data_IF_646508167845
#
_entry.id   IF_646508167845
#
_cell.length_a   1.000
_cell.length_b   1.000
_cell.length_c   1.000
_cell.angle_alpha   90.00
_cell.angle_beta   90.00
_cell.angle_gamma   90.00
#
_symmetry.space_group_name_H-M   'P 1'
#
loop_
_entity.id
_entity.type
_entity.pdbx_description
1 polymer ?
#
# COMPACT_ATOMS: atom_id res chain seq x y z
N UNK A 1 38.85 14.40 28.25
CA UNK A 1 39.44 13.39 27.37
C UNK A 1 38.10 13.09 27.32
N UNK A 2 38.23 12.63 26.05
CA UNK A 2 36.57 12.49 24.98
C UNK A 2 35.61 11.79 25.04
N UNK A 3 34.42 12.24 25.24
CA UNK A 3 33.21 12.01 24.24
C UNK A 3 33.13 11.06 23.08
N UNK A 4 33.72 10.46 22.52
CA UNK A 4 33.52 9.54 21.05
C UNK A 4 32.04 9.03 20.69
N UNK A 5 31.69 10.40 19.91
CA UNK A 5 30.50 10.39 19.16
C UNK A 5 30.83 8.82 18.72
N UNK A 6 29.61 8.09 18.47
CA UNK A 6 29.19 7.04 17.41
C UNK A 6 28.92 7.53 16.55
N UNK A 7 29.59 7.86 15.21
CA UNK A 7 29.05 7.56 14.16
C UNK A 7 28.01 6.91 13.38
N UNK A 8 26.99 7.55 13.13
CA UNK A 8 25.68 7.24 12.29
C UNK A 8 26.36 6.39 10.97
N UNK A 9 26.29 4.85 10.82
CA UNK A 9 26.59 4.12 9.12
C UNK A 9 25.42 5.13 8.34
N UNK A 10 25.34 6.34 7.90
CA UNK A 10 24.46 6.62 6.92
C UNK A 10 24.84 4.98 5.82
N UNK A 11 23.76 4.71 5.43
CA UNK A 11 23.46 3.62 4.27
C UNK A 11 24.06 4.64 3.16
N UNK A 12 25.34 3.75 2.49
CA UNK A 12 25.77 4.56 1.22
C UNK A 12 24.84 3.76 0.10
N UNK A 13 24.06 4.61 -1.07
CA UNK A 13 23.37 3.69 -1.86
C UNK A 13 24.28 2.79 -2.45
N UNK A 14 23.09 1.02 -2.81
CA UNK A 14 24.44 0.03 -3.13
C UNK A 14 24.58 0.60 -4.73
N UNK A 15 26.04 0.16 -4.94
CA UNK A 15 26.50 1.08 -6.35
C UNK A 15 25.69 0.03 -6.97
N UNK A 16 24.70 -0.20 -8.29
CA UNK A 16 23.84 -1.36 -9.26
C UNK A 16 22.65 -2.36 -8.71
N UNK A 17 22.04 -1.50 -7.59
CA UNK A 17 20.74 -1.76 -7.04
C UNK A 17 19.77 -1.18 -7.63
N UNK A 18 18.83 -1.80 -8.45
CA UNK A 18 17.41 -1.49 -8.98
C UNK A 18 16.43 -1.17 -8.40
N UNK A 19 15.74 -0.35 -8.17
CA UNK A 19 14.54 -0.32 -7.67
C UNK A 19 14.61 0.30 -6.14
N UNK A 20 13.59 -0.29 -5.16
CA UNK A 20 13.50 0.09 -3.89
C UNK A 20 15.26 -0.79 -2.95
N UNK A 21 15.41 -1.53 -3.94
CA UNK A 21 17.22 -1.86 -3.39
C UNK A 21 18.20 -0.41 -3.05
N UNK A 22 17.53 0.00 -3.47
CA UNK A 22 18.38 1.42 -3.50
C UNK A 22 18.17 2.34 -2.06
N UNK A 23 17.34 2.00 -1.71
CA UNK A 23 17.05 2.49 0.07
C UNK A 23 17.17 1.18 1.04
N UNK A 24 16.57 0.20 0.93
CA UNK A 24 16.21 -1.02 1.75
C UNK A 24 16.94 -2.17 0.88
N UNK A 25 18.55 -2.57 1.58
CA UNK A 25 18.86 -3.71 1.26
C UNK A 25 17.73 -4.92 1.44
N UNK A 26 18.87 -6.20 1.24
CA UNK A 26 17.85 -7.68 1.36
C UNK A 26 17.40 -7.85 2.63
N UNK A 27 18.32 -7.61 3.65
CA UNK A 27 17.98 -7.78 4.69
C UNK A 27 17.19 -6.97 5.65
N UNK A 28 17.05 -5.73 5.13
CA UNK A 28 16.27 -4.59 5.88
C UNK A 28 14.56 -5.01 4.99
N UNK A 29 15.00 -5.12 4.03
CA UNK A 29 13.35 -5.65 3.17
C UNK A 29 12.52 -6.82 3.95
N UNK A 30 13.37 -7.82 4.50
CA UNK A 30 12.54 -9.38 4.55
C UNK A 30 11.95 -8.92 6.09
N UNK A 31 13.13 -8.09 6.93
CA UNK A 31 12.89 -7.38 8.22
C UNK A 31 11.65 -7.14 7.92
N UNK A 32 11.27 -5.98 7.46
CA UNK A 32 10.14 -5.08 6.82
C UNK A 32 8.91 -5.84 7.08
N UNK A 33 8.79 -6.87 5.90
CA UNK A 33 8.03 -8.00 5.72
C UNK A 33 7.41 -8.87 6.85
N UNK A 34 8.67 -8.93 7.93
CA UNK A 34 8.07 -9.56 9.13
C UNK A 34 7.76 -8.62 10.61
N UNK A 35 7.57 -7.30 9.65
CA UNK A 35 7.50 -6.46 11.07
C UNK A 35 8.58 -6.15 11.60
N UNK A 36 9.62 -6.56 11.90
CA UNK A 36 10.48 -6.50 12.40
C UNK A 36 11.36 -5.20 12.92
N UNK A 37 11.32 -4.61 11.32
CA UNK A 37 11.67 -3.01 11.33
C UNK A 37 10.67 -1.80 10.90
N UNK A 38 11.02 -1.08 11.68
CA UNK A 38 10.41 0.36 10.97
C UNK A 38 11.45 0.61 10.26
N UNK A 39 11.78 0.35 8.80
CA UNK A 39 12.77 1.81 8.12
C UNK A 39 12.40 3.55 8.32
N UNK A 40 13.78 4.25 8.60
CA UNK A 40 13.78 5.34 8.88
C UNK A 40 13.25 5.66 7.12
N UNK A 41 11.99 6.35 7.18
CA UNK A 41 11.41 7.51 6.50
C UNK A 41 12.12 8.88 6.49
N UNK A 42 13.12 9.42 5.75
CA UNK A 42 13.71 11.01 5.94
C UNK A 42 13.68 11.54 4.87
N UNK A 43 13.21 12.70 4.84
CA UNK A 43 13.18 13.24 4.22
C UNK A 43 13.31 13.61 2.70
N UNK A 44 13.10 13.95 1.71
CA UNK A 44 12.59 14.64 0.86
C UNK A 44 11.10 14.13 -0.54
N UNK A 45 10.23 14.94 -0.12
CA UNK A 45 8.94 14.78 -0.68
C UNK A 45 9.47 15.55 -2.52
N UNK A 46 9.40 15.01 -3.66
CA UNK A 46 9.18 15.83 -4.87
C UNK A 46 7.54 16.25 -5.39
N UNK A 47 7.33 17.25 -5.29
CA UNK A 47 5.93 17.90 -5.51
C UNK A 47 5.97 18.52 -6.92
N UNK A 48 4.87 18.64 -7.68
CA UNK A 48 4.20 19.01 -8.75
C UNK A 48 3.36 20.12 -8.66
N UNK A 49 3.37 21.25 -8.36
CA UNK A 49 2.30 22.13 -8.12
C UNK A 49 1.05 22.33 -9.55
N UNK A 50 1.98 21.98 -10.52
CA UNK A 50 0.42 21.41 -11.98
C UNK A 50 -0.08 20.46 -11.79
N UNK A 51 0.32 19.37 -11.39
CA UNK A 51 -0.16 18.28 -10.78
C UNK A 51 -0.83 18.36 -9.59
N UNK A 52 -0.64 18.93 -8.64
CA UNK A 52 -1.57 19.20 -7.16
C UNK A 52 -2.63 19.73 -8.25
N UNK A 53 -2.59 21.02 -9.03
CA UNK A 53 -4.09 21.99 -9.60
C UNK A 53 -4.46 20.68 -10.39
N UNK A 54 -4.33 20.10 -10.98
CA UNK A 54 -4.72 18.96 -11.76
C UNK A 54 -6.05 17.94 -10.99
N UNK A 55 -5.88 17.82 -9.69
CA UNK A 55 -6.27 16.63 -8.94
C UNK A 55 -7.24 17.41 -7.87
N UNK A 56 -6.63 18.44 -7.48
CA UNK A 56 -7.37 19.14 -6.40
C UNK A 56 -8.79 19.03 -7.14
N UNK A 57 -9.15 19.25 -7.62
CA UNK A 57 -10.78 19.15 -7.93
C UNK A 57 -11.09 17.41 -7.66
N UNK A 58 -10.77 17.32 -8.09
CA UNK A 58 -11.11 15.34 -7.46
C UNK A 58 -10.74 15.11 -5.79
N UNK A 59 -10.26 15.38 -5.41
CA UNK A 59 -9.86 15.39 -4.20
C UNK A 59 -11.04 15.96 -3.31
N UNK A 60 -11.00 16.98 -3.84
CA UNK A 60 -12.73 17.80 -3.19
C UNK A 60 -13.88 16.87 -3.40
N UNK A 61 -14.15 16.30 -5.20
CA UNK A 61 -15.38 15.97 -4.43
C UNK A 61 -15.26 13.93 -4.21
N UNK A 62 -14.15 13.84 -3.68
CA UNK A 62 -13.55 12.82 -3.14
C UNK A 62 -14.51 12.99 -1.13
N UNK A 63 -13.66 13.82 -0.93
CA UNK A 63 -14.24 14.45 0.66
C UNK A 63 -15.70 15.02 0.42
N UNK A 64 -16.42 14.89 -0.30
CA UNK A 64 -18.12 15.33 -0.51
C UNK A 64 -18.91 13.90 -0.28
N UNK A 65 -17.62 12.81 -0.34
CA UNK A 65 -18.83 11.55 -0.60
C UNK A 65 -18.93 11.17 0.92
N UNK A 66 -20.29 10.69 1.51
CA UNK A 66 -20.80 10.23 2.93
C UNK A 66 -19.23 9.46 3.07
N UNK A 67 -18.71 8.59 2.29
CA UNK A 67 -17.53 7.39 2.90
C UNK A 67 -16.18 7.93 2.81
N UNK A 68 -16.31 9.68 2.79
CA UNK A 68 -14.67 10.16 2.58
C UNK A 68 -13.83 9.88 3.73
N UNK A 69 -14.31 10.01 5.14
CA UNK A 69 -13.46 9.47 5.59
C UNK A 69 -13.01 8.02 6.33
N UNK A 70 -13.67 7.35 5.78
CA UNK A 70 -13.65 5.72 6.01
C UNK A 70 -12.29 5.86 4.75
N UNK A 71 -12.29 6.00 3.81
CA UNK A 71 -11.84 5.59 2.85
C UNK A 71 -10.03 6.76 2.63
N UNK A 72 -10.42 7.64 3.66
CA UNK A 72 -9.14 8.17 4.02
C UNK A 72 -8.07 7.72 5.19
N UNK A 73 -9.09 7.33 5.98
CA UNK A 73 -8.32 5.94 7.59
C UNK A 73 -7.90 4.86 6.80
N UNK A 74 -8.71 4.50 5.72
CA UNK A 74 -8.08 2.98 5.20
C UNK A 74 -6.83 3.33 4.41
N UNK A 75 -6.71 4.07 3.60
CA UNK A 75 -5.53 4.57 2.96
C UNK A 75 -4.29 5.07 3.52
N UNK A 76 -4.35 5.32 4.67
CA UNK A 76 -3.33 5.88 5.80
C UNK A 76 -3.25 4.46 6.24
N UNK A 77 -3.95 3.44 6.87
CA UNK A 77 -3.92 2.59 7.72
C UNK A 77 -2.90 1.25 6.21
N UNK A 78 -3.44 1.19 5.30
CA UNK A 78 -2.55 0.84 4.01
C UNK A 78 -1.26 1.40 3.85
N UNK A 79 -1.21 2.03 3.74
CA UNK A 79 0.18 2.81 3.81
C UNK A 79 1.42 3.04 4.56
N UNK A 80 0.97 3.09 5.75
CA UNK A 80 1.60 2.85 7.19
C UNK A 80 1.93 1.36 7.26
N UNK A 81 1.06 0.52 6.99
CA UNK A 81 1.73 -0.66 6.98
C UNK A 81 2.18 -1.43 6.02
N UNK A 82 1.58 -0.88 4.73
CA UNK A 82 2.07 -2.16 3.51
C UNK A 82 2.64 -1.33 2.33
N UNK A 83 3.82 -0.04 2.81
CA UNK A 83 3.90 0.78 1.89
C UNK A 83 6.03 0.69 2.67
N UNK A 84 6.68 0.43 2.26
CA UNK A 84 8.43 0.82 2.72
C UNK A 84 8.56 2.02 2.37
N UNK A 85 9.13 3.10 3.82
CA UNK A 85 9.11 4.06 3.14
C UNK A 85 8.59 5.18 2.05
N UNK A 86 7.64 5.32 2.95
CA UNK A 86 6.48 5.90 1.81
C UNK A 86 6.96 7.56 0.95
N UNK A 87 6.81 7.89 2.16
CA UNK A 87 8.00 9.46 1.55
C UNK A 87 9.08 9.52 0.67
N UNK A 88 9.73 8.65 0.86
CA UNK A 88 11.14 8.38 0.38
C UNK A 88 10.87 7.98 -1.98
N UNK A 89 9.70 7.34 -1.44
CA UNK A 89 9.47 6.82 -2.42
C UNK A 89 8.19 6.87 -3.18
N UNK A 90 7.26 8.25 -2.64
CA UNK A 90 6.41 8.78 -3.29
C UNK A 90 6.36 9.21 -4.86
N UNK A 91 5.05 8.83 -5.70
CA UNK A 91 5.14 9.08 -6.99
C UNK A 91 5.90 8.13 -7.61
N UNK A 92 7.41 8.06 -7.58
CA UNK A 92 8.31 7.34 -8.33
C UNK A 92 8.09 5.99 -8.24
N UNK A 93 7.87 5.23 -6.91
CA UNK A 93 8.13 3.79 -6.65
C UNK A 93 6.68 3.38 -6.44
N UNK A 94 5.75 4.23 -6.25
CA UNK A 94 4.00 3.73 -5.62
C UNK A 94 3.53 5.26 -6.17
N UNK A 95 2.25 5.70 -6.50
CA UNK A 95 1.50 6.66 -6.32
C UNK A 95 -0.29 6.06 -6.24
N UNK A 96 -0.32 7.51 -5.41
CA UNK A 96 -2.00 7.24 -4.85
C UNK A 96 -2.66 8.37 -6.22
N UNK A 97 -4.02 7.68 -7.14
CA UNK A 97 -4.94 8.26 -7.75
C UNK A 97 -6.13 8.52 -7.06
N UNK A 98 -6.58 9.52 -7.13
CA UNK A 98 -7.59 9.68 -6.78
C UNK A 98 -9.11 10.60 -7.96
N UNK A 99 -10.18 9.66 -7.16
CA UNK A 99 -11.39 9.41 -8.37
C UNK A 99 -10.73 8.94 -9.89
N UNK A 100 -9.99 7.84 -10.08
CA UNK A 100 -9.30 7.80 -11.64
C UNK A 100 -10.53 7.19 -12.54
N UNK A 101 -10.40 8.00 -13.62
CA UNK A 101 -11.62 7.71 -14.70
C UNK A 101 -12.12 6.18 -15.47
N UNK A 102 -11.52 5.09 -14.79
CA UNK A 102 -11.87 3.64 -15.30
C UNK A 102 -13.42 3.24 -15.12
N UNK A 103 -13.68 2.13 -15.77
CA UNK A 103 -15.55 1.27 -15.36
C UNK A 103 -15.76 0.82 -14.15
N UNK A 104 -14.48 0.64 -13.41
CA UNK A 104 -15.00 0.68 -11.92
C UNK A 104 -15.04 1.54 -11.21
N UNK A 105 -15.26 2.79 -11.09
CA UNK A 105 -15.38 3.77 -10.80
C UNK A 105 -14.57 3.81 -9.62
N UNK A 106 -13.30 3.49 -8.97
CA UNK A 106 -12.85 3.74 -7.97
C UNK A 106 -12.81 5.35 -7.35
N UNK A 107 -13.25 4.75 -5.82
CA UNK A 107 -12.97 6.10 -4.81
C UNK A 107 -11.52 6.53 -4.75
N UNK A 108 -10.25 5.44 -5.03
CA UNK A 108 -8.88 6.05 -4.69
C UNK A 108 -8.10 4.00 -4.97
N UNK A 109 -6.99 4.29 -5.60
CA UNK A 109 -6.05 3.37 -6.11
C UNK A 109 -4.95 3.92 -5.47
N UNK A 110 -3.52 2.74 -4.94
CA UNK A 110 -2.86 2.74 -4.91
C UNK A 110 -1.90 1.53 -5.82
N UNK A 111 -0.83 2.24 -6.69
CA UNK A 111 -0.11 1.37 -7.46
C UNK A 111 1.69 1.70 -7.30
N UNK A 112 1.99 0.41 -8.54
CA UNK A 112 3.56 0.75 -8.00
C UNK A 112 4.23 -0.49 -9.33
N UNK A 113 5.08 0.26 -9.86
CA UNK A 113 5.29 -0.05 -11.42
C UNK A 113 4.33 -0.21 -12.48
N UNK A 114 3.99 -1.09 -12.56
CA UNK A 114 2.54 -1.34 -14.00
C UNK A 114 1.67 -2.52 -13.32
N UNK A 115 1.50 -2.36 -11.52
CA UNK A 115 0.39 -2.85 -11.01
C UNK A 115 -0.90 -2.31 -10.44
N UNK A 116 -1.94 -2.24 -10.03
CA UNK A 116 -2.62 -1.25 -9.34
C UNK A 116 -2.72 -2.34 -7.79
N UNK A 117 -2.16 -1.87 -7.02
CA UNK A 117 -1.80 -3.24 -5.57
C UNK A 117 -2.99 -3.16 -4.86
N UNK A 118 -3.53 -1.80 -4.60
CA UNK A 118 -4.96 -1.94 -3.75
C UNK A 118 -5.89 -0.68 -4.37
N UNK A 119 -6.93 -1.16 -4.33
CA UNK A 119 -7.95 -0.22 -5.02
C UNK A 119 -9.20 -0.14 -4.05
N UNK A 120 -9.87 1.00 -3.67
CA UNK A 120 -11.25 1.06 -2.90
C UNK A 120 -12.23 1.60 -3.98
N UNK A 121 -13.20 0.74 -3.34
CA UNK A 121 -14.50 1.20 -4.45
C UNK A 121 -15.57 1.49 -3.52
N UNK A 122 -16.37 2.36 -4.12
CA UNK A 122 -17.82 2.86 -3.31
C UNK A 122 -18.78 1.04 -3.25
N UNK A 123 -19.18 1.09 -1.96
CA UNK A 123 -20.00 -0.57 -1.84
C UNK A 123 -21.41 0.68 -0.90
N UNK A 124 -22.51 0.81 -1.95
CA UNK A 124 -23.59 1.83 -1.09
C UNK A 124 -23.12 2.84 -0.51
N UNK A 125 -23.76 2.53 0.88
CA UNK A 125 -22.67 4.13 1.54
C UNK A 125 -21.58 3.31 2.37
N UNK A 126 -21.27 2.23 2.28
CA UNK A 126 -19.82 1.16 2.52
C UNK A 126 -18.89 1.80 1.74
N UNK A 127 -17.69 0.86 1.68
CA UNK A 127 -16.45 0.76 0.95
C UNK A 127 -15.96 -0.89 0.37
N UNK A 128 -15.78 -1.47 -0.62
CA UNK A 128 -15.25 -2.27 -0.83
C UNK A 128 -13.55 -2.19 -1.48
N UNK A 129 -12.81 -3.10 -0.68
CA UNK A 129 -10.91 -2.94 -0.81
C UNK A 129 -10.91 -4.31 -1.89
N UNK A 130 -9.86 -4.02 -2.97
CA UNK A 130 -9.61 -4.59 -3.67
C UNK A 130 -7.95 -5.07 -3.97
N UNK A 131 -7.73 -6.06 -3.23
CA UNK A 131 -6.23 -6.10 -3.04
C UNK A 131 -5.89 -7.23 -3.88
N UNK A 132 -4.67 -6.67 -4.71
CA UNK A 132 -3.93 -7.49 -5.86
C UNK A 132 -2.50 -7.98 -4.61
N UNK A 133 -3.11 -9.88 -4.96
CA UNK A 133 -1.56 -10.30 -3.85
C UNK A 133 -0.90 -11.62 -4.87
N UNK A 134 0.15 -11.97 -4.08
CA UNK A 134 0.57 -13.71 -4.69
C UNK A 134 -0.15 -14.68 -3.76
N UNK A 135 -1.15 -15.63 -5.14
CA UNK A 135 -2.14 -16.88 -4.28
C UNK A 135 -0.84 -17.82 -3.49
N UNK A 136 0.34 -17.55 -3.41
CA UNK A 136 0.97 -18.50 -3.00
C UNK A 136 0.86 -17.74 -1.54
N UNK A 137 0.73 -16.68 -1.09
CA UNK A 137 1.19 -16.43 0.35
C UNK A 137 -0.38 -16.68 0.55
N UNK A 138 -1.47 -17.09 0.14
CA UNK A 138 -2.83 -17.83 0.68
C UNK A 138 -3.29 -19.38 0.57
N UNK A 139 -1.95 -20.24 0.15
CA UNK A 139 -2.26 -21.48 -0.09
C UNK A 139 -1.63 -22.07 1.05
N UNK A 140 -2.09 -23.30 1.53
CA UNK A 140 -1.78 -24.41 2.49
C UNK A 140 -0.27 -25.14 2.57
N UNK A 141 0.12 -24.56 1.13
CA UNK A 141 2.02 -24.65 1.48
C UNK A 141 3.20 -23.78 0.86
N UNK A 142 2.53 -22.77 0.56
CA UNK A 142 2.85 -21.64 -0.93
C UNK A 142 3.11 -22.29 -2.65
N UNK A 143 1.96 -22.90 -2.63
CA UNK A 143 1.64 -23.41 -3.93
C UNK A 143 0.91 -22.69 -4.82
N UNK A 144 1.43 -22.53 -5.89
CA UNK A 144 0.60 -21.53 -6.95
C UNK A 144 -0.60 -22.49 -7.45
N UNK A 145 -1.01 -23.36 -6.84
CA UNK A 145 -2.11 -23.85 -7.31
C UNK A 145 -3.30 -23.30 -6.54
N UNK A 146 -4.55 -22.93 -7.58
CA UNK A 146 -5.74 -22.16 -7.23
C UNK A 146 -6.47 -23.07 -5.98
N UNK A 147 -6.28 -24.83 -6.48
CA UNK A 147 -6.97 -25.75 -5.52
C UNK A 147 -6.41 -26.17 -4.44
N UNK A 148 -5.36 -25.17 -4.07
CA UNK A 148 -4.58 -25.20 -2.97
C UNK A 148 -5.03 -23.93 -1.96
N UNK A 149 -5.94 -23.15 -2.19
CA UNK A 149 -6.29 -22.22 -1.61
C UNK A 149 -6.78 -22.04 -0.57
N UNK A 150 -6.48 -21.66 0.72
CA UNK A 150 -7.18 -21.68 2.11
C UNK A 150 -7.56 -20.48 2.42
N UNK A 151 -8.58 -21.31 1.96
CA UNK A 151 -10.34 -20.62 2.26
C UNK A 151 -10.52 -20.05 3.40
N UNK A 152 -9.99 -21.10 4.62
CA UNK A 152 -10.93 -20.63 5.72
C UNK A 152 -9.50 -19.73 6.27
N UNK A 153 -8.40 -19.84 5.68
CA UNK A 153 -7.76 -18.42 6.26
C UNK A 153 -7.97 -17.08 5.47
N UNK A 154 -8.68 -17.20 4.37
CA UNK A 154 -9.09 -16.00 3.53
C UNK A 154 -10.32 -15.59 4.60
N UNK A 155 -11.26 -16.54 5.04
CA UNK A 155 -12.42 -15.86 6.18
C UNK A 155 -11.98 -15.32 7.21
N UNK A 156 -10.68 -16.20 7.93
CA UNK A 156 -10.67 -15.53 9.56
C UNK A 156 -9.94 -14.43 9.03
N UNK A 157 -9.54 -14.00 7.58
CA UNK A 157 -8.50 -11.96 8.19
C UNK A 157 -10.02 -11.23 7.52
N UNK A 158 -10.95 -11.15 7.87
CA UNK A 158 -12.04 -10.47 7.79
C UNK A 158 -13.08 -10.64 9.05
N UNK A 159 -14.15 -9.59 9.38
CA UNK A 159 -14.91 -9.98 10.35
C UNK A 159 -16.39 -11.03 10.05
N UNK A 160 -16.75 -10.97 8.95
CA UNK A 160 -18.14 -11.52 8.10
C UNK A 160 -16.60 -12.37 7.10
N UNK A 161 -17.51 -14.13 7.28
CA UNK A 161 -17.03 -14.74 5.89
C UNK A 161 -17.39 -13.90 4.68
N UNK A 162 -18.67 -13.95 5.03
CA UNK A 162 -19.61 -12.89 3.41
C UNK A 162 -18.63 -11.88 2.99
N UNK A 163 -18.05 -11.10 3.37
CA UNK A 163 -17.39 -10.23 3.43
C UNK A 163 -16.17 -10.56 2.51
N UNK A 164 -15.43 -11.54 2.53
CA UNK A 164 -14.63 -11.61 1.06
C UNK A 164 -14.98 -12.47 0.27
N UNK A 165 -14.53 -12.05 -1.13
CA UNK A 165 -14.13 -13.10 -1.89
C UNK A 165 -13.00 -12.67 -2.94
N UNK A 166 -12.95 -13.58 -3.61
CA UNK A 166 -11.55 -13.54 -4.50
C UNK A 166 -12.03 -13.92 -5.99
N UNK A 167 -11.01 -13.32 -6.47
CA UNK A 167 -10.73 -13.79 -8.42
C UNK A 167 -9.39 -14.40 -8.72
N UNK A 168 -9.17 -14.71 -9.59
CA UNK A 168 -8.18 -15.42 -10.07
C UNK A 168 -7.50 -14.67 -11.75
N UNK A 169 -6.20 -14.00 -11.89
CA UNK A 169 -6.37 -13.26 -12.76
C UNK A 169 -5.82 -14.34 -13.94
N UNK A 170 -4.02 -13.80 -13.82
CA UNK A 170 -2.94 -14.57 -14.50
C UNK A 170 -2.14 -15.44 -13.73
N UNK A 171 -1.69 -16.68 -13.89
CA UNK A 171 -0.79 -17.24 -13.32
C UNK A 171 -1.18 -17.00 -11.65
N UNK A 172 0.02 -16.71 -10.96
CA UNK A 172 0.63 -16.53 -9.33
C UNK A 172 -0.29 -15.38 -9.05
N UNK A 173 -1.30 -14.30 -10.03
CA UNK A 173 -2.23 -13.41 -9.38
C UNK A 173 -3.20 -13.50 -8.71
N UNK A 174 -3.28 -13.26 -7.41
CA UNK A 174 -4.62 -13.64 -7.00
C UNK A 174 -5.12 -11.89 -6.44
N UNK A 175 -6.28 -12.10 -6.92
CA UNK A 175 -7.17 -10.57 -6.56
C UNK A 175 -8.40 -11.02 -5.31
N UNK A 176 -8.22 -10.59 -4.34
CA UNK A 176 -9.27 -10.38 -2.84
C UNK A 176 -10.23 -9.54 -2.69
N UNK A 177 -11.54 -9.53 -2.84
CA UNK A 177 -12.13 -8.42 -2.71
C UNK A 177 -12.54 -8.51 -0.90
N UNK A 178 -12.56 -7.40 -0.35
CA UNK A 178 -12.94 -7.43 0.64
C UNK A 178 -14.03 -6.24 0.76
N UNK A 179 -15.18 -6.58 1.30
CA UNK A 179 -15.96 -5.46 1.84
C UNK A 179 -16.79 -5.14 3.34
N UNK A 180 -16.73 -3.71 3.85
CA UNK A 180 -17.09 -2.92 4.58
C UNK A 180 -15.92 -2.97 5.57
N UNK A 181 -15.84 -1.66 6.44
CA UNK A 181 -14.69 -0.80 7.05
C UNK A 181 -13.88 -1.86 8.06
N UNK A 182 -14.67 -2.59 8.97
CA UNK A 182 -14.33 -3.27 9.99
C UNK A 182 -13.71 -4.33 9.84
N UNK A 183 -14.14 -5.25 8.30
CA UNK A 183 -13.63 -6.18 7.67
C UNK A 183 -12.28 -5.71 6.93
N UNK A 184 -12.18 -4.50 6.20
CA UNK A 184 -10.83 -3.75 5.57
C UNK A 184 -9.57 -4.23 6.78
N UNK A 185 -10.03 -3.11 7.28
CA UNK A 185 -9.01 -3.32 8.42
C UNK A 185 -8.33 -4.08 9.15
N UNK A 186 -9.62 -5.27 9.43
CA UNK A 186 -8.96 -6.58 10.11
C UNK A 186 -8.21 -7.01 9.19
N UNK A 187 -8.14 -7.06 7.98
CA UNK A 187 -7.48 -7.80 6.48
C UNK A 187 -6.12 -7.09 6.87
N UNK A 188 -5.95 -5.34 6.87
CA UNK A 188 -4.90 -5.08 7.27
C UNK A 188 -4.54 -4.93 8.45
N UNK A 189 -4.63 -5.53 9.49
CA UNK A 189 -4.10 -5.58 10.46
C UNK A 189 -3.72 -7.29 10.87
N UNK A 190 -4.52 -8.20 10.36
CA UNK A 190 -3.89 -9.82 10.03
C UNK A 190 -2.66 -10.04 9.63
N UNK A 191 -1.84 -10.56 11.10
CA UNK A 191 -0.31 -10.39 10.30
C UNK A 191 0.34 -11.75 9.35
N UNK A 192 -0.28 -12.32 8.85
CA UNK A 192 -0.19 -13.03 7.79
C UNK A 192 -0.70 -12.52 6.26
N UNK A 193 -1.95 -12.04 6.62
CA UNK A 193 -2.45 -10.83 5.19
C UNK A 193 -1.95 -9.40 5.34
N UNK A 194 -1.09 -9.05 6.10
CA UNK A 194 -0.31 -8.42 5.66
C UNK A 194 1.13 -8.59 5.53
N UNK A 195 1.71 -9.47 6.13
CA UNK A 195 2.68 -10.03 5.14
C UNK A 195 3.07 -10.33 3.69
N UNK A 196 1.63 -10.86 3.66
CA UNK A 196 0.99 -10.78 2.16
C UNK A 196 1.40 -9.89 1.21
N UNK A 197 0.79 -8.70 1.54
CA UNK A 197 0.46 -7.64 0.73
C UNK A 197 1.44 -6.84 1.11
N UNK A 198 2.64 -6.69 1.96
CA UNK A 198 4.03 -6.45 1.89
C UNK A 198 5.00 -6.93 1.00
N UNK A 199 4.76 -8.52 0.84
CA UNK A 199 5.75 -9.01 -0.41
C UNK A 199 5.19 -8.87 -1.62
N UNK A 200 4.17 -8.41 -1.86
CA UNK A 200 3.17 -8.59 -3.34
C UNK A 200 3.88 -6.89 -3.81
N UNK A 201 3.63 -5.77 -3.12
CA UNK A 201 4.55 -4.75 -3.11
C UNK A 201 5.73 -4.06 -3.24
N UNK A 202 6.28 -5.33 -2.40
CA UNK A 202 7.92 -5.53 -2.92
C UNK A 202 8.47 -5.52 -3.69
N UNK A 203 8.02 -6.96 -4.15
CA UNK A 203 7.91 -7.52 -5.74
C UNK A 203 7.53 -6.16 -6.62
N UNK A 204 6.81 -5.30 -6.98
CA UNK A 204 6.82 -4.69 -7.70
C UNK A 204 7.37 -3.15 -7.67
N UNK A 205 7.78 -2.98 -6.26
CA UNK A 205 8.50 -1.78 -6.29
C UNK A 205 10.03 -2.10 -6.21
N UNK A 206 10.86 -3.03 -6.33
CA UNK A 206 11.97 -3.71 -6.93
C UNK A 206 12.21 -3.44 -8.15
N UNK A 207 10.74 -3.64 -9.43
CA UNK A 207 10.81 -3.57 -10.87
C UNK A 207 11.26 -2.56 -11.14
N UNK A 208 10.55 -1.54 -10.55
CA UNK A 208 11.52 -0.38 -10.52
C UNK A 208 10.69 0.94 -10.95
N UNK A 209 10.26 2.13 -11.64
CA UNK A 209 10.07 3.40 -11.63
C UNK A 209 8.35 3.17 -11.73
N UNK A 210 7.39 3.65 -11.00
CA UNK A 210 5.73 3.81 -11.45
C UNK A 210 5.57 4.37 -12.41
N UNK A 211 5.01 3.40 -13.77
CA UNK A 211 4.06 3.92 -14.39
C UNK A 211 2.83 4.64 -14.27
N UNK A 212 2.51 5.07 -12.88
CA UNK A 212 1.42 5.66 -12.90
C UNK A 212 1.72 6.82 -12.44
N UNK A 213 3.10 7.41 -12.22
CA UNK A 213 3.49 8.74 -11.51
C UNK A 213 2.67 9.38 -12.00
N UNK A 214 1.97 9.35 -13.50
CA UNK A 214 0.95 10.88 -13.73
C UNK A 214 0.13 11.01 -13.33
N UNK A 215 -0.47 10.15 -12.52
CA UNK A 215 -2.00 10.20 -12.33
C UNK A 215 -2.04 10.23 -10.47
N UNK A 216 -0.94 10.99 -9.88
CA UNK A 216 -0.27 10.79 -8.56
C UNK A 216 -1.32 12.66 -7.91
N UNK A 217 -2.03 11.92 -6.95
CA UNK A 217 -2.98 12.93 -6.04
C UNK A 217 -1.66 13.52 -5.21
N UNK A 218 -1.44 14.31 -4.90
CA UNK A 218 -0.16 14.97 -4.07
C UNK A 218 -1.54 15.31 -2.57
N UNK A 219 -2.85 16.15 -2.98
CA UNK A 219 -3.15 16.36 -1.87
C UNK A 219 -4.12 15.14 -0.91
N UNK A 220 -4.07 13.89 -1.87
CA UNK A 220 -4.62 12.73 -1.00
C UNK A 220 -3.35 12.31 -0.21
N UNK A 221 -1.91 12.16 -0.88
CA UNK A 221 -0.89 11.71 -0.23
C UNK A 221 -0.74 12.65 0.58
N UNK A 222 -0.49 14.14 1.00
CA UNK A 222 -0.49 14.65 2.03
C UNK A 222 -1.24 14.09 3.38
N UNK A 223 -2.83 14.09 3.48
CA UNK A 223 -3.02 13.43 4.01
C UNK A 223 -3.13 11.66 4.23
N UNK A 224 -2.48 11.19 3.87
CA UNK A 224 -1.89 9.79 3.95
C UNK A 224 -0.50 9.85 4.86
N UNK A 225 0.66 10.40 4.47
CA UNK A 225 1.37 10.62 5.02
C UNK A 225 1.92 11.55 6.01
N UNK A 226 0.53 12.81 6.20
CA UNK A 226 1.07 13.41 7.52
C UNK A 226 1.06 12.95 8.82
N UNK A 227 1.85 13.11 9.70
CA UNK A 227 1.80 12.61 10.95
C UNK A 227 1.44 13.10 11.37
N UNK A 228 -0.12 13.06 12.05
CA UNK A 228 -0.64 13.69 13.50
C UNK A 228 0.50 14.03 14.71
N UNK A 229 0.92 14.71 14.85
CA UNK A 229 1.69 15.44 15.68
C UNK A 229 0.76 15.45 17.22
N UNK A 230 0.84 14.05 17.43
CA UNK A 230 0.29 14.33 19.00
C UNK A 230 1.07 15.27 19.86
N UNK A 231 0.43 16.00 20.08
CA UNK A 231 1.00 16.99 20.82
C UNK A 231 0.60 16.77 22.22
N UNK A 232 1.46 16.55 22.98
CA UNK A 232 1.62 15.43 24.24
C UNK A 232 1.02 16.36 25.23
N UNK A 233 -0.03 15.92 25.91
CA UNK A 233 -0.10 17.46 26.70
C UNK A 233 0.62 16.96 28.10
#
# INVERSE_FOLDING_TARGET
MDLAVKADKRASPCRGAMGLRQFLDFEQQRAWVEGEIVPPDVDARSESIEQRFKYIGRFEKLLRRPQAQQVLAILRLYVENCIPVPRMTEREYWSVSCLPSTSDKPLARISASWMELFTLLADGDGVRARFILHLSDFTTAGSPEPADLDQAFLEQCVSRPEDVSHFLWKADTFGVKVSGDASICKFLTDPRALRAIRNFNLTHMNRGRNAYCASHCYSLADHLLEVESTSGS
#
